data_IF_757718498360
#
_entry.id   IF_757718498360
#
_cell.length_a   1.000
_cell.length_b   1.000
_cell.length_c   1.000
_cell.angle_alpha   90.00
_cell.angle_beta   90.00
_cell.angle_gamma   90.00
#
_symmetry.space_group_name_H-M   'P 1'
#
loop_
_entity.id
_entity.type
_entity.pdbx_description
1 polymer ?
#
# COMPACT_ATOMS: atom_id res chain seq x y z
N UNK A 1 -15.00 18.33 0.17
CA UNK A 1 -14.11 18.43 -0.78
C UNK A 1 -13.20 19.50 0.01
N UNK A 2 -12.34 18.59 0.31
CA UNK A 2 -10.86 19.80 1.32
C UNK A 2 -9.69 19.84 0.47
N UNK A 3 -9.73 21.02 -0.27
CA UNK A 3 -8.35 21.31 -1.09
C UNK A 3 -7.26 21.61 -0.33
N UNK A 4 -6.04 21.58 -0.08
CA UNK A 4 -5.22 22.25 0.38
C UNK A 4 -3.69 22.34 -0.09
N UNK A 5 -3.26 23.38 -0.22
CA UNK A 5 -1.55 23.44 -0.93
C UNK A 5 -1.10 24.21 0.06
N UNK A 6 -0.10 23.25 0.44
CA UNK A 6 0.82 23.73 1.59
C UNK A 6 2.61 24.01 0.66
N UNK A 7 3.09 24.53 0.98
CA UNK A 7 4.33 25.26 0.15
C UNK A 7 5.20 24.90 0.98
N UNK A 8 5.60 24.17 2.30
CA UNK A 8 6.66 23.90 3.56
C UNK A 8 6.29 22.97 4.53
N UNK A 9 5.74 23.57 5.62
CA UNK A 9 5.20 22.75 6.24
C UNK A 9 3.57 22.44 6.56
N UNK A 10 2.91 21.91 6.51
CA UNK A 10 1.93 21.45 6.91
C UNK A 10 1.17 20.13 6.90
N UNK A 11 -0.38 20.38 7.84
CA UNK A 11 -0.97 19.15 7.90
C UNK A 11 -2.16 19.53 7.74
N UNK A 12 -2.91 18.17 6.75
CA UNK A 12 -4.21 18.82 5.96
C UNK A 12 -4.96 17.34 7.00
N UNK A 13 -5.70 17.72 7.37
CA UNK A 13 -7.07 17.59 8.58
C UNK A 13 -7.87 17.29 8.21
N UNK A 14 -8.74 16.54 7.95
CA UNK A 14 -10.21 16.07 7.06
C UNK A 14 -11.02 15.23 7.80
N UNK A 15 -12.16 15.68 8.33
CA UNK A 15 -13.05 14.74 8.71
C UNK A 15 -14.68 14.63 7.83
N UNK A 16 -15.00 13.63 7.23
CA UNK A 16 -16.08 13.80 5.78
C UNK A 16 -17.06 12.69 6.48
N UNK A 17 -18.01 13.16 6.48
CA UNK A 17 -19.32 12.03 7.08
C UNK A 17 -20.16 11.22 5.66
N UNK A 18 -19.82 11.59 4.35
CA UNK A 18 -20.24 11.45 3.39
C UNK A 18 -19.58 11.32 2.36
N UNK A 19 -19.81 12.14 1.31
CA UNK A 19 -19.04 12.45 -0.03
C UNK A 19 -17.74 13.12 0.62
N UNK A 20 -16.52 12.45 0.81
CA UNK A 20 -15.61 13.34 0.42
C UNK A 20 -14.04 12.70 -0.43
N UNK A 21 -13.51 14.05 -0.55
CA UNK A 21 -12.13 14.03 -1.10
C UNK A 21 -11.22 15.00 -0.30
N UNK A 22 -10.28 14.44 0.08
CA UNK A 22 -8.89 15.14 0.37
C UNK A 22 -8.26 14.99 -0.61
N UNK A 23 -7.32 16.50 -0.76
CA UNK A 23 -6.21 16.66 -1.80
C UNK A 23 -5.56 17.53 -1.10
N UNK A 24 -3.95 17.20 -1.52
CA UNK A 24 -3.07 17.77 -0.56
C UNK A 24 -1.56 17.77 -1.80
N UNK A 25 -1.34 18.95 -1.30
CA UNK A 25 -0.13 19.20 -2.44
C UNK A 25 1.26 19.79 -1.22
N UNK A 26 1.82 19.08 -0.69
CA UNK A 26 3.05 19.77 0.26
C UNK A 26 4.80 19.45 -0.40
N UNK A 27 5.72 20.46 -0.48
CA UNK A 27 6.48 20.51 -0.67
C UNK A 27 7.82 20.26 0.04
N UNK A 28 7.67 19.92 1.20
CA UNK A 28 8.38 19.97 2.10
C UNK A 28 8.35 18.84 3.33
N UNK A 29 7.51 19.19 4.06
CA UNK A 29 7.56 18.16 5.33
C UNK A 29 6.11 18.50 5.59
N UNK A 30 5.11 16.88 5.24
CA UNK A 30 3.79 17.23 5.28
C UNK A 30 2.84 15.94 6.21
N UNK A 31 1.62 16.21 6.12
CA UNK A 31 1.04 15.12 7.02
C UNK A 31 -0.22 15.60 6.38
N UNK A 32 -0.98 14.29 5.74
CA UNK A 32 -2.40 14.17 5.30
C UNK A 32 -2.92 13.08 6.33
N UNK A 33 -4.15 13.46 6.94
CA UNK A 33 -4.91 12.63 8.06
C UNK A 33 -6.01 13.00 7.37
N UNK A 34 -6.58 11.80 7.41
CA UNK A 34 -8.35 11.68 6.44
C UNK A 34 -9.16 10.25 7.55
N UNK A 35 -10.37 11.02 7.92
CA UNK A 35 -11.41 10.33 8.32
C UNK A 35 -12.45 10.30 7.43
N UNK A 36 -12.77 9.38 6.65
CA UNK A 36 -13.80 9.49 5.89
C UNK A 36 -14.78 8.21 6.20
N UNK A 37 -16.01 8.38 6.71
CA UNK A 37 -17.24 7.69 6.78
C UNK A 37 -18.17 6.75 5.70
N UNK A 38 -17.92 7.01 4.28
CA UNK A 38 -18.47 6.70 3.23
C UNK A 38 -18.62 6.58 2.25
N UNK A 39 -17.78 7.78 1.45
CA UNK A 39 -17.50 7.25 0.21
C UNK A 39 -16.21 8.69 0.06
N UNK A 40 -14.61 7.96 0.05
CA UNK A 40 -13.89 9.18 -0.01
C UNK A 40 -12.60 8.86 -1.02
N UNK A 41 -12.03 10.05 -1.31
CA UNK A 41 -11.05 9.58 -1.97
C UNK A 41 -9.68 11.04 -1.15
N UNK A 42 -8.62 9.87 -0.92
CA UNK A 42 -7.27 10.89 -0.47
C UNK A 42 -6.31 10.84 -1.39
N UNK A 43 -5.93 12.09 -1.56
CA UNK A 43 -4.80 12.09 -2.62
C UNK A 43 -4.02 13.12 -2.51
N UNK A 44 -2.64 12.44 -2.12
CA UNK A 44 -1.48 13.31 -1.44
C UNK A 44 -0.12 13.13 -2.28
N UNK A 45 0.78 14.52 -2.64
CA UNK A 45 1.87 14.34 -3.36
C UNK A 45 2.84 15.44 -2.42
N UNK A 46 3.27 14.67 -1.69
CA UNK A 46 4.71 14.77 -1.08
C UNK A 46 6.08 15.16 -1.54
N UNK A 47 6.79 16.24 -2.06
CA UNK A 47 7.86 15.60 -2.21
C UNK A 47 9.75 15.72 -1.33
N UNK A 48 9.20 15.66 -0.04
CA UNK A 48 10.46 15.20 0.62
C UNK A 48 10.20 14.46 1.33
N UNK A 49 9.20 15.22 2.96
CA UNK A 49 8.99 13.80 4.39
C UNK A 49 7.41 14.14 4.29
N UNK A 50 6.83 12.81 3.87
CA UNK A 50 5.59 12.54 4.35
C UNK A 50 4.82 11.28 4.39
N UNK A 51 3.52 11.68 5.43
CA UNK A 51 2.90 10.59 5.81
C UNK A 51 1.47 10.71 5.75
N UNK A 52 0.70 9.83 5.03
CA UNK A 52 -0.19 10.10 4.79
C UNK A 52 -1.19 8.76 5.57
N UNK A 53 -2.27 9.09 6.17
CA UNK A 53 -2.90 8.26 7.26
C UNK A 53 -4.26 8.59 6.63
N UNK A 54 -5.04 7.38 6.67
CA UNK A 54 -6.24 7.08 5.66
C UNK A 54 -7.56 6.26 6.37
N UNK A 55 -8.42 6.65 7.00
CA UNK A 55 -9.44 5.86 7.77
C UNK A 55 -11.18 5.81 6.87
N UNK A 56 -10.80 4.99 6.24
CA UNK A 56 -12.26 4.97 5.66
C UNK A 56 -13.10 4.00 5.88
N UNK A 57 -14.81 4.03 6.14
CA UNK A 57 -15.16 2.38 6.79
C UNK A 57 -16.25 2.35 5.62
N UNK A 58 -16.06 3.12 4.15
CA UNK A 58 -17.03 2.44 3.24
C UNK A 58 -16.35 2.26 2.26
N UNK A 59 -16.69 2.89 0.60
CA UNK A 59 -15.21 2.70 -0.36
C UNK A 59 -14.85 3.89 -0.40
N UNK A 60 -13.43 3.69 -0.78
CA UNK A 60 -11.94 4.39 -0.44
C UNK A 60 -10.95 4.31 -0.99
N UNK A 61 -10.48 5.19 -1.68
CA UNK A 61 -9.31 5.00 -2.40
C UNK A 61 -7.85 6.17 -1.61
N UNK A 62 -7.04 5.43 -1.84
CA UNK A 62 -6.11 6.18 -0.80
C UNK A 62 -4.63 6.54 -2.34
N UNK A 63 -4.31 7.46 -3.06
CA UNK A 63 -3.36 7.52 -3.86
C UNK A 63 -1.82 8.51 -3.20
N UNK A 64 -0.97 7.71 -2.92
CA UNK A 64 0.28 8.79 -2.64
C UNK A 64 1.37 8.91 -3.27
N UNK A 65 1.41 10.16 -3.35
CA UNK A 65 2.70 10.35 -4.52
C UNK A 65 4.44 10.87 -3.22
N UNK A 66 4.81 10.14 -3.03
CA UNK A 66 6.26 10.23 -2.16
C UNK A 66 7.43 10.63 -2.81
N UNK A 67 8.28 11.64 -2.93
CA UNK A 67 9.46 11.63 -3.66
C UNK A 67 10.59 11.39 -2.61
N UNK A 68 10.38 11.65 -1.56
CA UNK A 68 11.87 11.29 -0.43
C UNK A 68 11.23 10.31 0.55
N UNK A 69 11.37 10.64 1.30
CA UNK A 69 10.53 9.40 2.71
C UNK A 69 8.99 9.46 3.12
N UNK A 70 8.45 8.59 2.85
CA UNK A 70 7.33 8.16 2.57
C UNK A 70 6.75 7.08 3.72
N UNK A 71 5.69 7.39 4.73
CA UNK A 71 4.77 6.75 4.91
C UNK A 71 3.23 6.41 4.43
N UNK A 72 2.54 5.54 3.84
CA UNK A 72 0.97 5.19 3.42
C UNK A 72 0.61 4.64 4.73
N UNK A 73 -0.43 5.03 5.53
CA UNK A 73 -1.30 3.87 6.28
C UNK A 73 -2.67 3.80 6.04
N UNK A 74 -3.45 2.94 5.74
CA UNK A 74 -4.50 2.86 4.84
C UNK A 74 -5.31 1.82 5.60
N UNK A 75 -6.82 1.96 6.26
CA UNK A 75 -7.73 1.19 6.75
C UNK A 75 -9.13 1.10 6.17
N UNK A 76 -9.32 0.74 5.55
CA UNK A 76 -10.10 1.03 4.67
C UNK A 76 -11.28 -0.82 5.12
N UNK A 77 -12.72 -0.70 5.66
CA UNK A 77 -13.39 -1.27 5.94
C UNK A 77 -14.38 -2.64 5.00
N UNK A 78 -14.56 -1.67 3.68
CA UNK A 78 -15.57 -2.24 2.89
C UNK A 78 -14.61 -2.52 1.21
N UNK A 79 -14.88 -1.63 0.60
CA UNK A 79 -13.88 -1.68 -0.45
C UNK A 79 -12.81 -0.69 -0.81
N UNK A 80 -11.55 -1.43 -0.70
CA UNK A 80 -10.18 0.12 -0.86
C UNK A 80 -9.70 -0.27 -1.87
N UNK A 81 -8.78 0.48 -2.61
CA UNK A 81 -7.56 0.98 -2.79
C UNK A 81 -6.08 1.99 -2.49
N UNK A 82 -5.22 1.28 -2.22
CA UNK A 82 -4.13 1.93 -1.96
C UNK A 82 -3.15 1.48 -2.89
N UNK A 83 -2.77 2.75 -3.65
CA UNK A 83 -2.05 3.44 -4.28
C UNK A 83 -0.91 4.04 -4.23
N UNK A 84 0.72 3.61 -3.67
CA UNK A 84 1.51 4.64 -3.55
C UNK A 84 2.84 4.46 -4.26
N UNK A 85 3.49 5.55 -4.79
CA UNK A 85 4.92 5.80 -5.27
C UNK A 85 5.73 6.13 -4.56
N UNK A 86 6.46 5.87 -3.98
CA UNK A 86 7.92 6.49 -2.89
C UNK A 86 8.96 6.13 -3.49
N UNK A 87 9.85 6.94 -4.02
CA UNK A 87 10.86 7.12 -4.95
C UNK A 87 12.43 6.87 -4.09
N UNK A 88 12.15 7.30 -2.51
CA UNK A 88 13.41 6.78 -1.46
C UNK A 88 13.19 5.77 -0.91
N UNK A 89 12.78 6.34 0.55
CA UNK A 89 12.31 5.50 1.53
C UNK A 89 10.94 4.97 1.78
N UNK A 90 10.21 3.90 1.90
CA UNK A 90 8.80 3.84 2.19
C UNK A 90 8.59 3.11 2.50
N UNK A 91 7.24 3.21 3.00
CA UNK A 91 6.28 2.12 3.98
C UNK A 91 4.71 2.27 3.35
N UNK A 92 3.95 1.58 3.42
CA UNK A 92 2.99 0.95 2.45
C UNK A 92 2.58 0.24 3.60
N UNK A 93 1.48 0.33 4.30
CA UNK A 93 0.40 -0.29 5.48
C UNK A 93 -0.60 -0.27 4.92
N UNK A 94 -1.36 -1.15 4.57
CA UNK A 94 -2.94 -1.15 4.17
C UNK A 94 -3.61 -2.46 5.23
N UNK A 95 -4.85 -2.46 5.20
CA UNK A 95 -5.57 -2.79 6.12
C UNK A 95 -7.12 -3.16 5.52
N UNK A 96 -7.40 -3.84 4.81
CA UNK A 96 -8.83 -3.97 4.01
C UNK A 96 -9.46 -5.21 4.01
N UNK A 97 -10.46 -4.63 4.98
CA UNK A 97 -11.80 -5.89 5.49
C UNK A 97 -12.37 -6.48 4.83
N UNK A 98 -12.79 -6.13 3.19
CA UNK A 98 -13.46 -6.44 2.59
C UNK A 98 -13.08 -7.03 0.78
N UNK A 99 -12.72 -5.74 -0.05
CA UNK A 99 -12.55 -6.15 -0.96
C UNK A 99 -11.04 -5.13 -0.80
N UNK A 100 -10.21 -5.72 -1.34
CA UNK A 100 -9.00 -4.73 -1.11
C UNK A 100 -8.44 -4.37 -2.38
N UNK A 101 -7.35 -3.98 -3.13
CA UNK A 101 -6.28 -3.74 -3.74
C UNK A 101 -4.94 -2.91 -3.33
N UNK A 102 -3.86 -2.99 -3.39
CA UNK A 102 -2.83 -2.46 -2.81
C UNK A 102 -1.59 -2.38 -3.79
N UNK A 103 -1.74 -1.81 -4.45
CA UNK A 103 -0.42 -1.17 -5.30
C UNK A 103 0.54 -0.62 -4.93
N UNK A 104 1.89 -0.80 -4.64
CA UNK A 104 2.81 -0.52 -4.40
C UNK A 104 4.32 -0.09 -5.17
N UNK A 105 4.90 0.95 -5.46
CA UNK A 105 5.61 1.18 -6.20
C UNK A 105 6.95 2.01 -5.32
N UNK A 106 8.22 1.15 -5.04
CA UNK A 106 8.83 1.88 -4.20
C UNK A 106 10.75 1.27 -4.93
N UNK A 107 11.33 2.34 -5.47
CA UNK A 107 12.69 2.17 -5.82
C UNK A 107 13.56 2.18 -5.38
N UNK A 108 13.88 2.42 -3.75
CA UNK A 108 15.20 2.42 -3.10
C UNK A 108 14.59 1.42 -1.76
N UNK A 109 14.37 2.13 -0.72
CA UNK A 109 13.81 1.04 0.19
C UNK A 109 12.90 0.98 1.04
N UNK A 110 12.30 -0.39 0.79
CA UNK A 110 10.64 -0.44 0.50
C UNK A 110 9.76 -1.72 1.90
N UNK A 111 8.95 -1.20 2.25
CA UNK A 111 8.45 -2.31 3.12
C UNK A 111 6.84 -2.27 2.59
N UNK A 112 6.52 -2.78 2.14
CA UNK A 112 4.87 -3.37 2.08
C UNK A 112 4.13 -4.39 2.79
N UNK A 113 3.12 -3.83 3.92
CA UNK A 113 2.67 -4.80 4.76
C UNK A 113 0.80 -4.58 4.53
N UNK A 114 0.53 -5.81 3.74
CA UNK A 114 -1.43 -6.07 3.44
C UNK A 114 -1.92 -6.63 4.25
N UNK A 115 -2.88 -6.36 4.58
CA UNK A 115 -3.76 -7.19 5.42
C UNK A 115 -4.80 -7.69 4.64
N UNK A 116 -5.43 -8.17 3.90
CA UNK A 116 -7.25 -8.16 3.25
C UNK A 116 -7.75 -9.28 3.47
N UNK A 117 -9.32 -9.45 4.24
CA UNK A 117 -9.57 -10.46 4.92
C UNK A 117 -10.13 -11.08 3.99
N UNK A 118 -11.02 -10.33 2.87
CA UNK A 118 -12.16 -11.33 2.10
C UNK A 118 -11.41 -11.47 0.65
N UNK A 119 -11.57 -10.61 -0.23
CA UNK A 119 -10.50 -10.82 -2.05
C UNK A 119 -9.57 -9.41 -1.79
N UNK A 120 -8.81 -9.87 -1.93
CA UNK A 120 -7.20 -9.41 -2.12
C UNK A 120 -6.84 -9.07 -3.12
N UNK A 121 -5.90 -8.43 -3.87
CA UNK A 121 -4.81 -8.40 -4.80
C UNK A 121 -3.86 -7.41 -4.27
N UNK A 122 -2.54 -7.63 -3.41
CA UNK A 122 -1.13 -7.08 -3.67
C UNK A 122 -0.26 -7.70 -4.86
N UNK A 123 -0.12 -5.86 -5.24
CA UNK A 123 1.02 -6.21 -6.44
C UNK A 123 2.44 -4.85 -5.57
N UNK A 124 3.09 -5.16 -5.41
CA UNK A 124 4.23 -4.78 -4.63
C UNK A 124 6.00 -4.84 -6.00
N UNK A 125 6.19 -3.69 -6.35
CA UNK A 125 7.37 -3.37 -7.08
C UNK A 125 8.32 -2.60 -6.36
N UNK A 126 9.45 -3.25 -5.80
CA UNK A 126 10.45 -2.96 -5.06
C UNK A 126 11.76 -2.92 -5.63
N UNK A 127 12.51 -1.63 -6.00
CA UNK A 127 13.97 -1.97 -7.19
C UNK A 127 15.43 -2.21 -6.30
N UNK A 128 15.22 -1.42 -5.01
CA UNK A 128 16.43 -2.13 -4.08
C UNK A 128 16.44 -3.20 -3.14
N UNK A 129 16.32 -2.66 -1.89
CA UNK A 129 15.93 -3.31 -0.84
C UNK A 129 14.50 -3.45 -0.31
N UNK A 130 14.31 -5.04 -0.32
CA UNK A 130 12.26 -4.42 -0.26
C UNK A 130 11.82 -6.06 0.97
N UNK A 131 10.88 -5.59 1.30
CA UNK A 131 10.12 -6.67 2.52
C UNK A 131 8.93 -6.42 1.76
N UNK A 132 7.96 -7.32 1.13
CA UNK A 132 6.59 -7.68 0.47
C UNK A 132 6.26 -8.38 2.18
N UNK A 133 5.27 -8.36 2.63
CA UNK A 133 4.45 -9.17 4.00
C UNK A 133 3.00 -8.96 3.47
N UNK A 134 2.21 -10.49 3.27
CA UNK A 134 0.67 -9.95 2.69
C UNK A 134 0.28 -11.52 3.44
N UNK A 135 -1.01 -11.24 3.76
CA UNK A 135 -1.57 -11.84 4.36
C UNK A 135 -3.01 -11.88 4.17
N UNK A 136 -4.02 -12.51 3.04
CA UNK A 136 -4.92 -12.41 2.14
C UNK A 136 -5.94 -14.08 2.80
N UNK A 137 -7.11 -13.64 3.42
CA UNK A 137 -8.02 -14.40 4.29
C UNK A 137 -8.39 -15.85 3.41
N UNK A 138 -9.38 -14.86 2.27
CA UNK A 138 -10.33 -15.52 1.48
C UNK A 138 -9.54 -15.71 0.21
N UNK A 139 -9.87 -14.75 -0.64
CA UNK A 139 -9.47 -15.11 -2.39
C UNK A 139 -8.09 -13.91 -2.72
N UNK A 140 -7.11 -14.09 -3.14
CA UNK A 140 -6.19 -13.64 -2.92
C UNK A 140 -5.03 -13.34 -4.15
N UNK A 141 -4.51 -12.66 -4.53
CA UNK A 141 -3.11 -12.49 -5.41
C UNK A 141 -2.54 -12.15 -4.57
N UNK A 142 -0.70 -12.15 -4.94
CA UNK A 142 0.19 -11.77 -4.25
C UNK A 142 0.86 -11.94 -5.80
N UNK A 143 1.84 -10.46 -6.09
CA UNK A 143 2.61 -10.20 -7.03
C UNK A 143 3.48 -9.09 -6.69
N UNK A 144 4.67 -9.88 -6.60
CA UNK A 144 5.86 -9.37 -5.25
C UNK A 144 7.34 -9.21 -6.35
N UNK A 145 7.87 -8.02 -7.15
CA UNK A 145 9.26 -7.87 -7.74
C UNK A 145 9.65 -7.27 -6.72
N UNK A 146 11.05 -8.18 -6.65
CA UNK A 146 12.24 -7.18 -5.53
C UNK A 146 13.43 -7.01 -6.92
N UNK A 147 14.20 -6.60 -7.18
CA UNK A 147 14.98 -6.10 -8.10
C UNK A 147 16.29 -6.41 -8.06
N UNK A 148 16.91 -6.20 -6.12
CA UNK A 148 18.13 -6.58 -5.72
C UNK A 148 17.53 -7.70 -4.66
N UNK A 149 17.90 -7.14 -3.20
CA UNK A 149 17.28 -7.35 -1.95
C UNK A 149 16.55 -7.64 -1.28
N UNK A 150 15.90 -9.25 -1.21
CA UNK A 150 14.50 -8.85 -0.61
C UNK A 150 14.06 -10.13 0.09
N UNK A 151 12.82 -9.96 1.09
CA UNK A 151 11.75 -10.61 1.96
C UNK A 151 10.61 -10.73 0.81
N UNK A 152 9.62 -12.10 0.23
CA UNK A 152 8.37 -11.89 0.14
C UNK A 152 7.95 -12.89 1.07
N UNK A 153 6.87 -12.86 2.10
CA UNK A 153 6.14 -13.04 3.04
C UNK A 153 4.66 -13.28 2.34
N UNK A 154 4.17 -14.09 2.46
CA UNK A 154 2.64 -14.17 1.40
C UNK A 154 1.64 -15.60 2.15
N UNK A 155 0.79 -15.56 2.83
CA UNK A 155 -0.41 -16.33 3.19
C UNK A 155 -1.72 -16.14 2.80
N UNK A 156 -1.94 -17.03 1.89
CA UNK A 156 -3.29 -17.36 1.41
C UNK A 156 -4.22 -18.44 2.09
N UNK A 157 -5.23 -17.72 2.82
CA UNK A 157 -5.97 -19.15 3.61
C UNK A 157 -6.87 -20.51 3.02
N UNK A 158 -7.66 -19.15 1.69
CA UNK A 158 -8.78 -20.06 1.04
C UNK A 158 -8.19 -20.14 -0.67
N UNK A 159 -8.50 -19.65 -1.46
CA UNK A 159 -7.35 -19.33 -2.48
C UNK A 159 -7.28 -18.69 -3.29
N UNK A 160 -5.35 -19.01 -3.83
CA UNK A 160 -4.65 -17.67 -4.32
C UNK A 160 -3.61 -18.41 -5.69
N UNK A 161 -3.13 -16.98 -5.81
CA UNK A 161 -2.00 -16.93 -6.74
C UNK A 161 -0.51 -16.02 -5.95
N UNK A 162 0.43 -16.92 -5.36
CA UNK A 162 1.19 -15.86 -5.62
C UNK A 162 2.11 -16.24 -6.29
N UNK A 163 2.86 -14.84 -7.14
CA UNK A 163 3.78 -15.02 -8.03
C UNK A 163 4.72 -13.52 -7.22
N UNK A 164 6.23 -14.24 -7.22
CA UNK A 164 7.14 -14.00 -6.77
C UNK A 164 8.60 -13.66 -7.01
N UNK A 165 8.80 -12.70 -8.14
CA UNK A 165 10.40 -12.88 -8.40
C UNK A 165 11.01 -11.66 -7.62
N UNK A 166 12.48 -12.54 -6.86
CA UNK A 166 13.58 -11.64 -6.98
C UNK A 166 14.86 -12.14 -7.34
N UNK A 167 15.37 -11.04 -8.21
CA UNK A 167 16.65 -10.83 -8.99
C UNK A 167 18.32 -10.70 -8.61
N UNK A 168 18.05 -10.97 -7.67
CA UNK A 168 19.32 -11.10 -6.62
C UNK A 168 19.25 -12.10 -5.62
N UNK A 169 19.20 -11.75 -4.18
CA UNK A 169 19.30 -12.33 -3.35
C UNK A 169 18.18 -12.17 -2.46
N UNK A 170 17.58 -13.27 -2.01
CA UNK A 170 16.10 -13.10 -1.47
C UNK A 170 15.42 -14.28 -0.31
N UNK A 171 14.83 -14.77 0.07
CA UNK A 171 13.56 -15.50 0.24
C UNK A 171 12.30 -15.22 0.26
N UNK A 172 11.59 -16.03 -0.17
CA UNK A 172 9.84 -16.46 -0.30
C UNK A 172 9.44 -17.31 0.11
N UNK A 173 8.92 -16.48 0.90
CA UNK A 173 7.93 -17.58 1.71
C UNK A 173 6.84 -17.44 1.54
N UNK A 174 6.20 -18.80 0.82
CA UNK A 174 4.36 -18.31 0.60
C UNK A 174 3.46 -20.07 0.96
N UNK A 175 2.91 -19.62 1.33
CA UNK A 175 1.47 -20.36 1.92
C UNK A 175 0.46 -20.07 1.35
N UNK A 176 -0.26 -21.42 1.15
CA UNK A 176 -1.43 -21.01 0.58
C UNK A 176 -2.57 -22.36 1.50
N UNK A 177 -3.44 -22.22 1.99
CA UNK A 177 -3.73 -23.47 3.14
C UNK A 177 -4.73 -24.54 1.84
N UNK A 178 -5.32 -23.82 1.15
CA UNK A 178 -6.45 -24.78 0.29
C UNK A 178 -5.74 -24.83 -0.86
N UNK A 179 -6.77 -24.27 -1.88
CA UNK A 179 -5.93 -24.49 -3.38
C UNK A 179 -5.21 -23.17 -3.29
N UNK A 180 -4.17 -23.58 -4.61
CA UNK A 180 -3.75 -22.68 -5.01
C UNK A 180 -2.62 -22.68 -5.68
N UNK A 181 -1.57 -21.61 -6.73
CA UNK A 181 -0.76 -21.74 -7.04
C UNK A 181 0.69 -20.58 -6.12
N UNK A 182 1.81 -21.59 -6.33
CA UNK A 182 3.26 -20.74 -5.79
C UNK A 182 4.09 -20.40 -7.17
N UNK A 183 4.05 -19.61 -7.46
CA UNK A 183 5.65 -18.89 -8.68
C UNK A 183 6.47 -18.26 -7.95
N UNK A 184 7.75 -18.86 -7.54
CA UNK A 184 8.79 -18.07 -6.64
C UNK A 184 10.22 -18.70 -7.95
N UNK A 185 10.21 -17.45 -8.00
CA UNK A 185 11.50 -17.20 -8.57
C UNK A 185 12.87 -16.64 -8.44
N UNK A 186 14.12 -17.14 -8.19
CA UNK A 186 15.13 -16.65 -7.69
C UNK A 186 16.40 -16.49 -9.02
N UNK A 187 16.46 -14.87 -9.29
CA UNK A 187 17.59 -15.44 -9.85
C UNK A 187 18.92 -14.87 -9.37
N UNK A 188 19.65 -16.03 -9.61
CA UNK A 188 21.22 -16.05 -8.72
C UNK A 188 22.23 -15.52 -9.90
#
# INVERSE_FOLDING_TARGET
MSIEFITSLGTVDALITSLGTVDALITSLGTVDALITSLGTVDALITSLGTVDALITSLGTVDALITSLGTVDALITSLGTVDALITSLGTVDALITSLGTVDALITSLGRVDALITSLGRVDALITSLGTVDALITSLGTVDALITSLGTVDALITSLGTVDALITSLGTVDALITSLGTVDALKAY
#
